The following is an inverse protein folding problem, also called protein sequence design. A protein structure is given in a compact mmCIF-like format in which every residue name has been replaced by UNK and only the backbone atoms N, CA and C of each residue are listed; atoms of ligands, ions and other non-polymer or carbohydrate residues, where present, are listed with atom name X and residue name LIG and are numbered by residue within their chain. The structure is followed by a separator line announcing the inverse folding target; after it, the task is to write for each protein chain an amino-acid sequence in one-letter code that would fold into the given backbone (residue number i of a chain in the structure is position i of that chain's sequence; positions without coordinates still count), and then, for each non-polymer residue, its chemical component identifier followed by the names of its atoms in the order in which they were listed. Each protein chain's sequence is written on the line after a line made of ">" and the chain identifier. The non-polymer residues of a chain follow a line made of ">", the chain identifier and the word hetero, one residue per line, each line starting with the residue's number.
data_IF_075625296313
#
_entry.id   IF_075625296313
#
_cell.length_a   1.000
_cell.length_b   1.000
_cell.length_c   1.000
_cell.angle_alpha   90.00
_cell.angle_beta   90.00
_cell.angle_gamma   90.00
#
_symmetry.space_group_name_H-M   'P 1'
#
loop_
_entity.id
_entity.type
_entity.pdbx_description
1 polymer ?
#
# COMPACT_ATOMS: atom_id res chain seq x y z
N UNK A 1 -30.17 11.97 5.35
CA UNK A 1 -29.13 11.57 5.28
C UNK A 1 -28.56 13.57 6.40
N UNK A 2 -27.49 13.47 6.56
CA UNK A 2 -27.36 14.39 7.01
C UNK A 2 -26.63 16.00 5.87
N UNK A 3 -26.56 17.47 5.95
CA UNK A 3 -26.20 18.04 5.13
C UNK A 3 -24.58 17.93 4.79
N UNK A 4 -24.29 17.90 5.94
CA UNK A 4 -22.54 17.75 5.89
C UNK A 4 -22.23 16.42 4.85
N UNK A 5 -23.11 15.21 4.78
CA UNK A 5 -23.07 14.30 3.58
C UNK A 5 -23.08 14.52 2.32
N UNK A 6 -24.02 14.96 2.69
CA UNK A 6 -24.36 15.67 0.96
C UNK A 6 -23.69 16.59 0.25
N UNK A 7 -23.12 17.74 0.89
CA UNK A 7 -22.53 18.30 0.75
C UNK A 7 -20.87 17.76 -0.18
N UNK A 8 -20.57 17.03 1.02
CA UNK A 8 -19.38 16.00 0.69
C UNK A 8 -19.82 15.20 -0.97
N UNK A 9 -20.98 14.60 -0.79
CA UNK A 9 -21.16 13.56 -2.19
C UNK A 9 -20.91 14.58 -3.24
N UNK A 10 -21.97 15.67 -2.86
CA UNK A 10 -22.12 17.22 -4.10
C UNK A 10 -20.55 16.70 -4.79
N UNK A 11 -19.57 17.46 -3.58
CA UNK A 11 -18.17 17.81 -3.89
C UNK A 11 -17.46 16.52 -4.63
N UNK A 12 -17.73 15.63 -4.12
CA UNK A 12 -16.87 14.50 -5.40
C UNK A 12 -17.51 13.94 -6.31
N UNK A 13 -19.05 14.07 -6.74
CA UNK A 13 -19.89 14.33 -7.79
C UNK A 13 -19.46 15.00 -8.78
N UNK A 14 -19.11 16.27 -8.16
CA UNK A 14 -18.86 17.39 -9.21
C UNK A 14 -17.31 17.45 -9.98
N UNK A 15 -16.35 16.18 -9.63
CA UNK A 15 -14.98 15.62 -10.15
C UNK A 15 -15.42 15.04 -11.04
N UNK A 16 -16.62 14.39 -11.24
CA UNK A 16 -17.07 13.25 -12.66
C UNK A 16 -17.83 14.14 -13.74
N UNK A 17 -17.30 15.54 -13.52
CA UNK A 17 -17.54 16.46 -14.62
C UNK A 17 -16.38 16.62 -15.57
N UNK A 18 -15.56 16.35 -15.03
CA UNK A 18 -14.17 16.01 -15.44
C UNK A 18 -13.11 15.38 -15.72
N UNK A 19 -13.87 14.17 -16.55
CA UNK A 19 -12.99 12.99 -16.36
C UNK A 19 -11.58 12.85 -16.39
N UNK A 20 -11.25 13.63 -17.66
CA UNK A 20 -9.35 13.59 -17.80
C UNK A 20 -8.71 14.03 -16.19
N UNK A 21 -9.23 14.80 -14.98
CA UNK A 21 -8.64 15.10 -13.67
C UNK A 21 -8.97 13.89 -12.59
N UNK A 22 -9.87 13.00 -13.54
CA UNK A 22 -10.71 12.23 -11.87
C UNK A 22 -9.65 11.66 -11.37
N UNK A 23 -8.69 10.70 -11.73
CA UNK A 23 -7.90 10.06 -11.08
C UNK A 23 -6.36 10.98 -10.94
N UNK A 24 -6.22 11.93 -11.18
CA UNK A 24 -5.50 12.61 -10.23
C UNK A 24 -6.62 13.29 -8.91
N UNK A 25 -7.67 14.14 -9.16
CA UNK A 25 -8.40 14.63 -7.81
C UNK A 25 -8.99 13.46 -6.49
N UNK A 26 -8.94 12.07 -7.16
CA UNK A 26 -10.02 11.17 -5.96
C UNK A 26 -9.01 10.20 -6.18
N UNK A 27 -8.13 10.51 -4.44
CA UNK A 27 -6.89 9.81 -3.95
C UNK A 27 -7.71 8.18 -4.69
N UNK A 28 -8.80 6.84 -3.91
CA UNK A 28 -9.12 6.14 -4.09
C UNK A 28 -9.08 6.08 -5.90
N UNK A 29 -9.17 6.61 -6.57
CA UNK A 29 -9.84 5.97 -8.25
C UNK A 29 -7.91 6.28 -8.67
N UNK A 30 -7.07 7.40 -8.03
CA UNK A 30 -5.74 7.13 -8.31
C UNK A 30 -5.21 5.26 -7.99
N UNK A 31 -4.60 5.41 -6.42
CA UNK A 31 -4.51 4.19 -6.29
C UNK A 31 -4.90 2.59 -6.98
N UNK A 32 -6.43 3.12 -7.56
CA UNK A 32 -7.25 2.00 -8.17
C UNK A 32 -6.56 1.89 -9.78
N UNK A 33 -6.21 2.81 -10.08
CA UNK A 33 -6.28 2.61 -11.89
C UNK A 33 -4.40 2.67 -12.06
N UNK A 34 -3.39 3.15 -11.04
CA UNK A 34 -1.76 3.03 -11.34
C UNK A 34 -1.82 1.36 -11.87
N UNK A 35 -0.78 1.78 -12.98
CA UNK A 35 -0.17 0.65 -13.90
C UNK A 35 0.75 -0.01 -13.37
N UNK A 36 1.36 -0.83 -14.15
CA UNK A 36 1.95 -2.52 -13.32
C UNK A 36 3.54 -1.86 -13.08
N UNK A 37 3.54 -0.85 -14.06
CA UNK A 37 5.03 -0.46 -14.43
C UNK A 37 5.46 0.83 -13.12
N UNK A 38 4.30 1.93 -13.26
CA UNK A 38 4.35 2.23 -11.48
C UNK A 38 4.47 1.82 -10.63
N UNK A 39 3.25 0.70 -10.06
CA UNK A 39 3.84 -0.57 -9.23
C UNK A 39 4.83 -0.84 -9.32
N UNK A 40 5.71 -1.60 -10.51
CA UNK A 40 7.05 -1.90 -10.19
C UNK A 40 8.04 -0.96 -9.68
N UNK A 41 8.05 -0.04 -10.12
CA UNK A 41 9.04 1.43 -9.82
C UNK A 41 8.84 1.80 -8.19
N UNK A 42 7.68 1.48 -7.32
CA UNK A 42 7.27 1.59 -6.52
C UNK A 42 7.88 0.63 -5.90
N UNK A 43 7.65 -0.71 -5.99
CA UNK A 43 8.03 -1.78 -5.09
C UNK A 43 9.53 -1.79 -5.19
N UNK A 44 10.22 -1.72 -6.23
CA UNK A 44 11.88 -1.24 -6.34
C UNK A 44 12.44 -0.70 -5.37
N UNK A 45 11.76 0.82 -5.24
CA UNK A 45 12.12 1.86 -4.16
C UNK A 45 11.83 1.77 -3.11
N UNK A 46 10.37 0.93 -2.73
CA UNK A 46 10.43 0.69 -1.46
C UNK A 46 11.38 -1.07 -0.44
N UNK A 47 11.71 -2.08 -1.54
CA UNK A 47 12.78 -2.82 -1.54
C UNK A 47 13.95 -1.77 -0.77
N UNK A 48 14.41 -1.25 -1.52
CA UNK A 48 15.52 -0.93 -1.73
C UNK A 48 15.36 0.28 -0.23
N UNK A 49 14.54 0.87 0.16
CA UNK A 49 14.31 1.43 1.37
C UNK A 49 14.51 0.13 2.66
N UNK A 50 13.88 -0.55 2.43
CA UNK A 50 14.14 -1.97 3.41
C UNK A 50 15.39 -2.62 3.52
N UNK A 51 16.23 -3.20 2.07
CA UNK A 51 17.17 -3.48 2.33
C UNK A 51 18.26 -2.42 2.88
N UNK A 52 18.28 -1.23 2.44
CA UNK A 52 19.43 -0.58 3.60
C UNK A 52 18.44 -0.35 5.27
N UNK A 53 17.34 -1.14 5.55
CA UNK A 53 17.20 -0.41 6.99
C UNK A 53 17.14 -2.36 7.75
N UNK A 54 16.82 -3.07 6.95
CA UNK A 54 16.82 -4.44 7.84
C UNK A 54 18.34 -4.94 7.48
N UNK A 55 18.36 -5.99 8.71
CA UNK A 55 19.81 -6.40 8.73
C UNK A 55 19.91 -8.20 7.87
N UNK A 56 20.55 -8.93 7.83
CA UNK A 56 20.66 -9.99 6.81
C UNK A 56 19.66 -11.34 7.89
N UNK A 57 19.09 -10.92 8.39
CA UNK A 57 17.73 -12.03 8.77
C UNK A 57 16.79 -11.96 7.81
N UNK A 58 17.01 -11.09 6.99
CA UNK A 58 14.75 -10.60 6.19
C UNK A 58 15.91 -10.99 4.79
N UNK A 59 14.94 -11.48 3.90
CA UNK A 59 15.13 -12.06 2.75
C UNK A 59 14.13 -11.12 2.48
N UNK A 60 14.13 -9.95 0.93
CA UNK A 60 13.41 -8.91 0.34
C UNK A 60 12.63 -9.78 -1.25
N UNK A 61 11.94 -9.66 -1.79
CA UNK A 61 11.45 -10.21 -2.38
C UNK A 61 10.21 -9.64 -3.15
N UNK A 62 10.35 -8.95 -4.22
CA UNK A 62 8.93 -8.38 -5.49
C UNK A 62 7.88 -9.31 -5.62
N UNK A 63 7.05 -9.52 -5.13
CA UNK A 63 5.88 -10.60 -5.59
C UNK A 63 4.64 -10.36 -6.39
N UNK A 64 4.08 -10.71 -7.42
CA UNK A 64 2.53 -10.54 -8.06
C UNK A 64 1.74 -10.47 -6.58
N UNK A 65 0.54 -9.58 -6.31
CA UNK A 65 -0.47 -9.12 -5.69
C UNK A 65 -1.44 -9.43 -6.31
N UNK A 66 -2.95 -9.47 -5.34
CA UNK A 66 -4.21 -9.09 -5.67
C UNK A 66 -4.58 -7.96 -4.69
N UNK A 67 -5.00 -7.03 -5.34
CA UNK A 67 -5.70 -6.19 -4.77
C UNK A 67 -7.48 -6.19 -4.91
N UNK A 68 -8.21 -5.58 -3.64
CA UNK A 68 -9.45 -6.02 -3.53
C UNK A 68 -10.38 -4.73 -3.51
N UNK A 69 -10.83 -4.31 -4.20
CA UNK A 69 -11.89 -2.97 -4.19
C UNK A 69 -13.07 -3.50 -3.52
N UNK A 70 -12.80 -2.81 -2.06
CA UNK A 70 -13.56 -3.33 -0.94
C UNK A 70 -13.90 -4.51 -0.31
N UNK A 71 -14.59 -4.46 0.69
CA UNK A 71 -15.27 -6.32 1.35
C UNK A 71 -16.30 -6.49 0.77
N UNK A 72 -17.21 -5.79 0.56
CA UNK A 72 -18.59 -5.33 0.39
C UNK A 72 -19.07 -5.17 -1.43
N UNK A 73 -18.52 -4.10 -1.87
CA UNK A 73 -19.12 -4.14 -2.94
C UNK A 73 -18.91 -5.29 -4.37
N UNK A 74 -17.47 -4.97 -4.63
CA UNK A 74 -17.45 -6.02 -5.47
C UNK A 74 -16.43 -7.47 -5.42
N UNK A 75 -16.77 -8.14 -4.28
CA UNK A 75 -15.69 -9.26 -3.73
C UNK A 75 -14.85 -10.08 -4.92
N UNK A 76 -15.40 -10.25 -5.87
CA UNK A 76 -14.82 -11.62 -6.99
C UNK A 76 -13.92 -10.51 -8.00
N UNK A 77 -14.02 -9.02 -7.76
CA UNK A 77 -12.84 -8.58 -8.87
C UNK A 77 -11.83 -8.42 -8.12
N UNK A 78 -10.75 -8.42 -8.71
CA UNK A 78 -9.67 -8.40 -8.37
C UNK A 78 -8.41 -7.52 -9.46
N UNK A 79 -7.77 -6.45 -8.61
CA UNK A 79 -6.77 -5.68 -9.71
C UNK A 79 -5.39 -6.27 -9.43
N UNK A 80 -4.36 -6.66 -10.41
CA UNK A 80 -3.06 -7.01 -10.21
C UNK A 80 -2.18 -5.88 -9.62
N UNK A 81 -1.55 -6.39 -8.60
CA UNK A 81 -1.03 -5.60 -8.01
C UNK A 81 0.50 -5.94 -7.63
N UNK A 82 1.41 -5.57 -6.93
CA UNK A 82 2.96 -5.72 -6.59
C UNK A 82 2.80 -5.70 -5.60
N UNK A 83 3.67 -6.67 -4.40
CA UNK A 83 4.09 -6.49 -3.24
C UNK A 83 5.55 -6.70 -2.92
N UNK A 84 6.02 -5.80 -1.81
CA UNK A 84 7.47 -6.41 -1.16
C UNK A 84 6.87 -7.12 0.08
N UNK A 85 7.74 -8.51 -0.50
CA UNK A 85 7.72 -9.28 0.90
C UNK A 85 9.03 -9.71 1.64
N UNK A 86 8.51 -9.98 3.01
CA UNK A 86 9.79 -9.91 3.92
C UNK A 86 9.58 -11.62 4.33
N UNK A 87 10.80 -12.07 4.22
CA UNK A 87 10.70 -12.92 4.99
C UNK A 87 11.94 -13.92 5.90
N UNK A 88 12.21 -14.54 6.85
CA UNK A 88 13.16 -14.97 7.50
C UNK A 88 12.84 -15.89 8.21
N UNK A 89 14.09 -16.84 8.45
CA UNK A 89 14.11 -17.92 8.83
C UNK A 89 13.24 -18.29 10.32
N UNK A 90 13.10 -17.55 11.40
CA UNK A 90 12.72 -17.81 11.86
C UNK A 90 11.33 -16.87 12.05
N UNK A 91 10.08 -17.17 12.12
CA UNK A 91 8.49 -16.34 12.63
C UNK A 91 8.90 -15.37 13.47
N UNK A 92 9.41 -15.31 14.62
CA UNK A 92 9.54 -14.38 16.24
C UNK A 92 10.29 -13.16 15.23
N UNK A 93 11.13 -13.51 14.18
CA UNK A 93 11.99 -12.12 13.88
C UNK A 93 11.03 -11.25 13.10
N UNK A 94 10.14 -11.95 12.42
CA UNK A 94 8.60 -11.37 11.33
C UNK A 94 7.93 -10.73 12.01
N UNK A 95 7.57 -11.01 13.45
CA UNK A 95 7.00 -10.82 14.52
C UNK A 95 7.13 -9.72 15.07
N UNK A 96 8.61 -9.52 15.37
CA UNK A 96 9.34 -8.32 16.14
C UNK A 96 9.00 -7.51 15.12
N UNK A 97 9.41 -7.56 13.91
CA UNK A 97 9.74 -6.72 12.56
C UNK A 97 7.99 -5.50 12.46
N UNK A 98 7.23 -6.90 12.59
CA UNK A 98 5.70 -6.18 12.86
C UNK A 98 5.57 -5.22 14.20
N UNK A 99 6.05 -5.31 14.99
CA UNK A 99 5.56 -4.73 16.31
C UNK A 99 6.76 -3.72 15.59
N UNK A 100 7.74 -2.46 15.20
CA UNK A 100 8.64 -2.30 15.17
C UNK A 100 7.69 -1.09 13.89
N UNK A 101 7.06 -2.12 13.04
CA UNK A 101 6.60 -1.22 12.15
C UNK A 101 5.32 -0.74 12.49
N UNK A 102 4.69 -1.04 13.57
CA UNK A 102 3.43 -0.43 14.07
C UNK A 102 3.56 0.78 15.30
N UNK A 103 5.43 0.45 15.42
CA UNK A 103 5.62 1.60 16.53
C UNK A 103 6.09 2.95 15.86
N UNK A 104 6.12 3.17 14.65
CA UNK A 104 6.14 4.02 14.18
C UNK A 104 5.31 5.22 14.30
N UNK A 105 5.50 6.51 14.14
CA UNK A 105 4.09 7.63 14.11
C UNK A 105 3.52 7.88 13.15
N UNK A 106 3.44 7.48 12.10
CA UNK A 106 2.29 6.54 11.32
C UNK A 106 2.83 4.87 11.30
N UNK A 107 1.87 4.22 11.50
CA UNK A 107 1.97 2.62 11.53
C UNK A 107 1.95 2.22 9.96
N UNK A 108 3.11 1.14 9.81
CA UNK A 108 2.89 0.60 8.44
C UNK A 108 2.11 -0.99 9.37
N UNK A 109 1.26 -1.31 8.36
CA UNK A 109 0.19 -2.36 8.41
C UNK A 109 0.69 -2.96 7.53
N UNK A 110 1.44 -4.46 7.73
CA UNK A 110 1.65 -5.35 6.70
C UNK A 110 0.71 -6.42 6.75
N UNK A 111 0.35 -6.96 5.98
CA UNK A 111 -0.56 -8.52 5.80
C UNK A 111 0.38 -10.06 5.89
N UNK A 112 0.21 -10.61 6.72
CA UNK A 112 0.81 -11.98 6.71
C UNK A 112 0.08 -12.94 6.02
N UNK A 113 0.70 -13.81 4.95
CA UNK A 113 0.44 -14.82 3.90
C UNK A 113 1.64 -15.79 4.01
N UNK A 114 1.63 -16.97 3.83
CA UNK A 114 2.58 -17.79 3.63
C UNK A 114 3.61 -17.35 4.27
N UNK A 115 4.05 -17.38 5.34
CA UNK A 115 4.93 -17.21 6.22
C UNK A 115 5.51 -15.92 6.06
N UNK A 116 5.03 -15.08 5.05
CA UNK A 116 5.31 -13.68 5.11
C UNK A 116 5.13 -12.20 5.54
N UNK A 117 5.99 -11.67 5.36
CA UNK A 117 4.96 -10.10 5.72
C UNK A 117 4.93 -9.60 4.45
N UNK A 118 3.35 -9.19 3.97
CA UNK A 118 3.26 -8.70 2.46
C UNK A 118 3.17 -7.11 2.75
N UNK A 119 3.75 -6.33 1.27
CA UNK A 119 3.66 -4.37 1.99
C UNK A 119 3.14 -4.63 0.60
N UNK A 120 2.00 -4.59 0.28
CA UNK A 120 1.31 -4.42 -0.79
C UNK A 120 1.67 -2.80 -1.42
N UNK A 121 2.08 -2.67 -2.72
CA UNK A 121 2.32 -1.07 -2.83
C UNK A 121 1.64 -0.25 -3.60
N UNK A 122 0.11 -0.75 -3.97
CA UNK A 122 -0.71 -0.08 -4.62
C UNK A 122 -1.51 0.26 -3.17
N UNK A 123 -1.83 -0.09 -2.21
CA UNK A 123 -2.26 0.56 -0.87
C UNK A 123 -1.51 1.48 -0.05
N UNK A 124 -0.29 1.74 -0.39
CA UNK A 124 0.66 2.97 -0.19
C UNK A 124 0.14 4.01 -1.16
N UNK A 125 -1.12 5.06 0.16
CA UNK A 125 -1.34 5.94 -0.36
C UNK A 125 -0.38 7.46 -0.48
N UNK A 126 0.27 7.22 0.72
CA UNK A 126 1.20 8.37 0.94
C UNK A 126 2.87 7.55 0.93
N UNK A 127 2.80 7.16 -0.05
CA UNK A 127 4.44 6.51 -0.45
C UNK A 127 5.90 7.61 -0.07
N UNK A 128 5.24 8.28 -0.46
CA UNK A 128 6.86 9.26 -0.23
C UNK A 128 6.89 9.23 1.23
N UNK A 129 6.03 9.99 1.87
CA UNK A 129 6.38 9.49 3.83
C UNK A 129 6.82 8.70 4.14
N UNK A 130 6.14 7.50 3.47
CA UNK A 130 6.32 5.66 3.99
C UNK A 130 8.19 5.72 3.57
N UNK A 131 8.52 6.01 2.46
CA UNK A 131 10.03 6.07 2.40
C UNK A 131 10.74 7.06 2.98
N UNK A 132 10.33 8.14 3.74
CA UNK A 132 11.30 8.85 4.56
C UNK A 132 11.56 8.65 6.07
N UNK A 133 10.19 7.87 6.31
CA UNK A 133 9.98 7.27 7.82
C UNK A 133 10.97 5.95 7.65
N UNK A 134 10.87 5.42 7.00
CA UNK A 134 12.22 3.82 6.37
C UNK A 134 13.84 4.25 6.58
N UNK A 135 13.97 5.87 6.04
CA UNK A 135 15.15 6.68 6.18
C UNK A 135 15.55 6.65 7.47
N UNK A 136 14.29 7.59 8.35
CA UNK A 136 14.78 8.32 9.76
C UNK A 136 15.29 6.77 10.74
N UNK A 137 14.31 6.27 10.70
CA UNK A 137 14.41 5.21 11.60
C UNK A 137 14.32 3.75 11.07
#
# INVERSE_FOLDING_TARGET
>A
CDKVILSGLEATLRHYLFPDRLTDELPTLHLLTQSLDSLQHKAERLREALYKRLDSRYFLQIEPSEAQIGSGALPTEKIPSLAVTISADKQSDLLELEKQFKAYPNPIIARFAQQKMWLDVRSAAEFETLLDMLAIF
#
